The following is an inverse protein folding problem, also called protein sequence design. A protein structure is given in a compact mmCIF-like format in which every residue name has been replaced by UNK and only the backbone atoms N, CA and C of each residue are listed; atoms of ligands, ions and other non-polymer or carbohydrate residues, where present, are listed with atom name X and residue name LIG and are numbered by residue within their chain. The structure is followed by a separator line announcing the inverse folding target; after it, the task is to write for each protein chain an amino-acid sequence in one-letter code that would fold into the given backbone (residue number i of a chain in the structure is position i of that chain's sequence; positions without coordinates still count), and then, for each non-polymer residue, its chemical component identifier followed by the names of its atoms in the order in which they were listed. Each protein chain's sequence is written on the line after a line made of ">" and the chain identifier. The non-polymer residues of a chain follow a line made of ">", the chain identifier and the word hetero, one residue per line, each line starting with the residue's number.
data_IF_748163444611
#
_entry.id   IF_748163444611
#
_cell.length_a   1.000
_cell.length_b   1.000
_cell.length_c   1.000
_cell.angle_alpha   90.00
_cell.angle_beta   90.00
_cell.angle_gamma   90.00
#
_symmetry.space_group_name_H-M   'P 1'
#
loop_
_entity.id
_entity.type
_entity.pdbx_description
1 polymer ?
#
# COMPACT_ATOMS: atom_id res chain seq x y z
N UNK A 1 -5.48 13.68 -11.93
CA UNK A 1 -5.70 13.08 -12.79
C UNK A 1 -6.51 11.58 -12.23
N UNK A 2 -7.86 11.79 -12.89
CA UNK A 2 -8.82 10.18 -12.66
C UNK A 2 -8.16 8.95 -12.35
N UNK A 3 -7.25 8.49 -11.60
CA UNK A 3 -6.66 7.47 -10.53
C UNK A 3 -7.73 6.31 -10.72
N UNK A 4 -9.22 6.58 -10.03
CA UNK A 4 -10.39 5.82 -9.79
C UNK A 4 -11.28 6.67 -9.57
N UNK A 5 -12.87 5.89 -10.04
CA UNK A 5 -13.88 6.78 -9.81
C UNK A 5 -14.51 6.58 -8.45
N UNK A 6 -15.14 7.79 -7.86
CA UNK A 6 -15.89 7.60 -6.76
C UNK A 6 -16.76 6.61 -6.34
N UNK A 7 -17.42 5.67 -7.63
CA UNK A 7 -18.35 4.70 -7.62
C UNK A 7 -16.99 3.34 -7.37
N UNK A 8 -16.36 3.08 -7.95
CA UNK A 8 -15.33 2.03 -7.47
C UNK A 8 -15.12 2.55 -6.04
N UNK A 9 -14.42 3.29 -5.60
CA UNK A 9 -14.39 3.51 -4.29
C UNK A 9 -15.15 2.93 -2.86
N UNK A 10 -16.69 3.69 -3.32
CA UNK A 10 -18.05 3.18 -2.75
C UNK A 10 -17.99 1.72 -2.77
N UNK A 11 -18.14 1.20 -3.66
CA UNK A 11 -17.94 -0.16 -4.18
C UNK A 11 -17.19 -1.37 -3.98
N UNK A 12 -16.03 -0.62 -3.50
CA UNK A 12 -15.30 -1.78 -2.52
C UNK A 12 -15.36 -2.01 -1.13
N UNK A 13 -15.36 -0.33 -0.85
CA UNK A 13 -15.51 -0.05 0.92
C UNK A 13 -16.85 -0.43 1.48
N UNK A 14 -17.70 -0.97 0.67
CA UNK A 14 -19.06 -1.32 1.02
C UNK A 14 -20.14 -0.64 1.99
N UNK A 15 -19.65 0.94 2.04
CA UNK A 15 -20.34 1.70 2.53
C UNK A 15 -20.55 3.40 1.85
N UNK A 16 -21.57 3.94 2.46
CA UNK A 16 -22.30 5.05 1.96
C UNK A 16 -20.66 6.49 2.45
N UNK A 17 -20.29 6.44 1.22
CA UNK A 17 -18.91 7.81 1.30
C UNK A 17 -19.25 8.96 0.57
N UNK A 18 -19.35 10.16 1.08
CA UNK A 18 -19.43 11.96 0.85
C UNK A 18 -18.74 12.04 -0.51
N UNK A 19 -19.27 12.49 -1.13
CA UNK A 19 -18.45 13.09 -2.58
C UNK A 19 -16.67 14.04 -1.97
N UNK A 20 -17.12 14.69 -1.27
CA UNK A 20 -15.95 15.40 -0.17
C UNK A 20 -14.79 13.78 0.66
N UNK A 21 -15.24 13.04 1.20
CA UNK A 21 -14.65 12.05 1.28
C UNK A 21 -13.72 11.50 -0.12
N UNK A 22 -14.41 11.37 -0.74
CA UNK A 22 -13.69 10.54 -2.37
C UNK A 22 -12.55 11.99 -2.84
N UNK A 23 -13.58 12.51 -2.95
CA UNK A 23 -12.13 13.76 -3.64
C UNK A 23 -11.34 14.13 -2.61
N UNK A 24 -11.47 14.21 -1.21
CA UNK A 24 -10.13 13.66 -0.53
C UNK A 24 -9.20 12.64 -0.75
N UNK A 25 -9.95 11.46 -0.50
CA UNK A 25 -8.57 10.32 -0.43
C UNK A 25 -8.32 10.46 -2.18
N UNK A 26 -9.09 10.68 -2.86
CA UNK A 26 -7.72 10.82 -4.65
C UNK A 26 -6.86 12.15 -4.36
N UNK A 27 -7.46 13.41 -3.82
CA UNK A 27 -6.17 14.00 -4.07
C UNK A 27 -4.66 13.73 -2.75
N UNK A 28 -4.89 13.01 -1.83
CA UNK A 28 -4.15 12.45 -1.21
C UNK A 28 -3.55 11.30 -1.44
N UNK A 29 -4.23 10.45 -2.25
CA UNK A 29 -3.62 9.27 -2.97
C UNK A 29 -2.57 9.67 -4.26
N UNK A 30 -3.02 10.41 -4.93
CA UNK A 30 -2.80 11.10 -6.02
C UNK A 30 -1.33 11.61 -5.89
N UNK A 31 -1.62 12.98 -4.91
CA UNK A 31 -0.03 13.29 -4.05
C UNK A 31 1.22 12.26 -3.57
N UNK A 32 0.64 11.16 -2.86
CA UNK A 32 1.59 10.07 -2.70
C UNK A 32 1.94 9.41 -4.16
N UNK A 33 1.32 9.48 -5.33
CA UNK A 33 1.74 8.63 -6.06
C UNK A 33 3.05 9.53 -6.72
N UNK A 34 2.73 10.90 -6.91
CA UNK A 34 3.42 11.57 -7.77
C UNK A 34 4.70 12.26 -6.68
N UNK A 35 4.55 12.01 -5.51
CA UNK A 35 5.73 12.09 -5.11
C UNK A 35 6.99 10.63 -4.69
N UNK A 36 6.07 9.50 -5.47
CA UNK A 36 7.25 8.06 -5.54
C UNK A 36 7.44 8.01 -7.29
N UNK A 37 6.80 8.33 -8.08
CA UNK A 37 6.98 8.16 -9.26
C UNK A 37 7.09 9.20 -10.20
N UNK A 38 6.58 10.03 -10.14
CA UNK A 38 6.71 11.57 -10.80
C UNK A 38 5.91 11.85 -11.87
N UNK A 39 6.72 12.05 -12.83
CA UNK A 39 5.46 12.59 -14.15
C UNK A 39 5.77 11.00 -15.16
N UNK A 40 5.88 10.05 -14.31
CA UNK A 40 5.72 8.38 -14.89
C UNK A 40 4.40 8.35 -14.66
N UNK A 41 3.14 8.99 -14.49
CA UNK A 41 1.81 8.39 -14.22
C UNK A 41 1.38 8.86 -15.78
N UNK A 42 0.58 7.96 -16.43
CA UNK A 42 0.30 8.52 -18.15
C UNK A 42 -1.21 8.68 -17.27
N UNK A 43 -2.05 9.22 -18.45
CA UNK A 43 -3.56 9.38 -18.98
C UNK A 43 -3.65 8.45 -19.98
N UNK A 44 -4.33 7.49 -20.32
CA UNK A 44 -5.36 7.25 -19.27
C UNK A 44 -4.23 6.30 -17.99
N UNK A 45 -3.99 5.78 -16.87
CA UNK A 45 -3.27 5.36 -15.80
C UNK A 45 -3.13 3.92 -16.40
N UNK A 46 -1.80 3.46 -16.70
CA UNK A 46 -1.22 2.48 -16.34
C UNK A 46 -1.59 0.95 -15.93
N UNK A 47 -1.95 0.01 -16.37
CA UNK A 47 -2.59 -1.24 -15.68
C UNK A 47 -1.77 -1.58 -14.56
N UNK A 48 -2.69 -1.61 -13.75
CA UNK A 48 -1.98 -1.99 -11.77
C UNK A 48 -2.12 -0.80 -11.04
N UNK A 49 -2.29 0.30 -11.75
CA UNK A 49 -2.39 1.64 -11.07
C UNK A 49 -3.30 2.18 -10.02
N UNK A 50 -4.85 2.18 -10.86
CA UNK A 50 -5.89 2.15 -10.41
C UNK A 50 -6.06 1.05 -9.39
N UNK A 51 -5.13 -0.26 -9.37
CA UNK A 51 -5.58 -1.48 -8.24
C UNK A 51 -5.03 -0.54 -7.15
N UNK A 52 -3.83 -0.15 -6.76
CA UNK A 52 -2.94 0.05 -5.81
C UNK A 52 -3.28 1.38 -5.22
N UNK A 53 -4.25 2.26 -6.09
CA UNK A 53 -4.43 3.61 -6.03
C UNK A 53 -6.07 3.19 -5.31
N UNK A 54 -6.79 2.36 -5.30
CA UNK A 54 -7.95 2.14 -4.77
C UNK A 54 -7.77 1.22 -3.77
N UNK A 55 -6.70 0.62 -3.23
CA UNK A 55 -6.25 -0.19 -1.64
C UNK A 55 -5.88 1.03 -0.86
N UNK A 56 -4.81 2.08 -1.60
CA UNK A 56 -4.39 3.31 -0.86
C UNK A 56 -5.40 3.89 -0.53
N UNK A 57 -6.40 4.84 -1.31
CA UNK A 57 -7.50 5.11 -1.05
C UNK A 57 -8.45 4.54 0.12
N UNK A 58 -8.79 3.68 0.14
CA UNK A 58 -9.63 2.98 1.31
C UNK A 58 -8.76 2.63 2.24
N UNK A 59 -7.55 2.61 2.57
CA UNK A 59 -6.35 2.96 3.94
C UNK A 59 -6.91 3.99 4.56
N UNK A 60 -6.16 5.20 3.66
CA UNK A 60 -6.90 6.46 4.01
C UNK A 60 -7.88 6.75 4.68
N UNK A 61 -9.09 6.21 4.10
CA UNK A 61 -10.15 6.45 5.15
C UNK A 61 -10.91 5.36 6.13
N UNK A 62 -10.24 4.57 6.06
CA UNK A 62 -9.81 3.73 7.53
C UNK A 62 -9.27 3.22 8.51
N UNK A 63 -8.24 4.54 8.21
CA UNK A 63 -6.92 4.66 9.51
C UNK A 63 -6.16 5.84 8.97
N UNK A 64 -6.75 6.69 8.81
CA UNK A 64 -6.55 8.30 8.85
C UNK A 64 -5.20 8.79 9.84
N UNK A 65 -5.14 8.54 10.70
CA UNK A 65 -3.89 8.51 11.20
C UNK A 65 -2.69 7.25 11.08
N UNK A 66 -2.83 6.95 10.21
CA UNK A 66 -1.44 6.14 9.98
C UNK A 66 -0.87 4.97 10.80
N UNK A 67 -2.03 4.74 12.07
CA UNK A 67 -1.38 3.11 12.97
C UNK A 67 -0.43 2.50 12.46
N UNK A 68 0.45 2.17 12.20
CA UNK A 68 1.79 1.08 11.82
C UNK A 68 1.87 0.40 13.46
N UNK A 69 1.61 -0.25 13.43
CA UNK A 69 1.92 -1.51 14.03
C UNK A 69 2.47 -2.33 13.59
N UNK A 70 3.94 -2.27 14.14
CA UNK A 70 4.93 -2.58 13.91
C UNK A 70 5.24 -3.81 15.48
N UNK A 71 5.81 -5.66 14.47
CA UNK A 71 5.83 -6.56 15.48
C UNK A 71 7.23 -6.69 15.48
N UNK A 72 8.34 -6.58 16.75
CA UNK A 72 9.49 -6.64 16.61
C UNK A 72 9.19 -7.85 17.86
N UNK A 73 9.37 -8.93 17.36
CA UNK A 73 9.20 -10.49 18.65
C UNK A 73 7.86 -10.18 19.51
N UNK A 74 8.20 -10.45 20.50
CA UNK A 74 6.80 -10.10 21.34
C UNK A 74 6.05 -9.11 22.00
N UNK A 75 6.54 -7.95 21.44
CA UNK A 75 6.05 -6.62 21.47
C UNK A 75 5.17 -6.40 20.29
N UNK A 76 3.94 -5.46 20.64
CA UNK A 76 3.71 -4.76 19.41
C UNK A 76 3.36 -3.30 20.41
N UNK A 77 4.10 -2.75 18.86
CA UNK A 77 4.27 -1.21 19.43
C UNK A 77 3.56 -0.54 17.99
N UNK A 78 2.38 0.42 18.47
CA UNK A 78 1.97 1.10 17.86
C UNK A 78 1.90 2.39 17.36
N UNK A 79 2.21 3.14 16.45
CA UNK A 79 2.95 4.70 16.37
C UNK A 79 1.73 4.70 15.83
N UNK A 80 0.99 6.48 16.10
CA UNK A 80 0.42 7.16 15.95
C UNK A 80 1.33 8.37 15.28
N UNK A 81 1.53 8.09 13.88
CA UNK A 81 2.04 9.46 12.99
C UNK A 81 1.33 10.27 12.65
N UNK A 82 1.15 11.61 13.47
CA UNK A 82 0.86 13.13 13.48
C UNK A 82 1.14 13.93 11.94
N UNK A 83 1.57 12.84 10.92
CA UNK A 83 1.88 13.40 9.63
C UNK A 83 0.17 13.31 9.01
N UNK A 84 0.19 14.59 8.93
CA UNK A 84 -0.66 14.81 7.67
C UNK A 84 -1.14 14.22 6.01
N UNK A 85 0.00 13.29 5.83
CA UNK A 85 0.15 12.99 4.84
C UNK A 85 0.21 11.04 4.40
N UNK A 86 -0.33 11.08 3.20
CA UNK A 86 -0.74 9.48 3.12
C UNK A 86 0.79 8.91 2.72
N UNK A 87 1.72 8.24 3.32
CA UNK A 87 2.51 7.28 2.97
C UNK A 87 2.59 6.23 2.50
N UNK A 88 3.12 5.82 1.36
CA UNK A 88 3.01 4.43 0.38
C UNK A 88 3.73 3.35 1.73
N UNK A 89 3.12 2.52 1.68
CA UNK A 89 3.84 1.00 2.56
C UNK A 89 4.72 0.53 1.18
N UNK A 90 5.50 -0.34 1.84
CA UNK A 90 6.97 -1.02 1.32
C UNK A 90 6.41 -1.41 -0.48
N UNK A 91 5.15 -1.96 0.56
CA UNK A 91 4.09 -3.33 -1.16
C UNK A 91 3.62 -1.95 -1.83
N UNK A 92 2.89 -1.63 -1.69
CA UNK A 92 2.14 -0.41 -3.09
C UNK A 92 3.53 0.71 -3.26
N UNK A 93 4.46 0.76 -2.64
CA UNK A 93 5.63 1.34 -3.74
C UNK A 93 6.12 0.71 -4.20
N UNK A 94 6.83 -0.93 -4.31
CA UNK A 94 6.92 -1.63 -5.27
C UNK A 94 5.82 -1.99 -6.18
N UNK A 95 4.78 -2.20 -5.47
CA UNK A 95 3.34 -2.41 -7.21
C UNK A 95 3.44 -1.23 -7.96
N UNK A 96 3.31 0.20 -7.36
CA UNK A 96 3.48 0.77 -8.31
C UNK A 96 4.85 1.63 -8.66
N UNK A 97 5.64 0.78 -8.65
CA UNK A 97 7.05 1.24 -9.34
C UNK A 97 6.94 0.16 -10.44
N UNK A 98 6.64 -0.84 -9.96
CA UNK A 98 6.22 -2.28 -10.94
C UNK A 98 5.14 -1.63 -12.31
N UNK A 99 4.31 -0.92 -11.67
CA UNK A 99 3.01 -0.43 -13.01
C UNK A 99 3.34 0.47 -13.64
N UNK A 100 4.82 1.42 -13.45
CA UNK A 100 5.17 2.29 -13.80
C UNK A 100 6.08 1.88 -14.78
N UNK A 101 6.99 0.52 -14.94
CA UNK A 101 7.69 -0.10 -15.61
C UNK A 101 9.28 0.59 -14.64
N UNK A 102 9.36 1.40 -13.63
CA UNK A 102 10.85 1.57 -12.93
C UNK A 102 11.21 0.25 -12.73
N UNK A 103 11.99 -0.02 -12.65
CA UNK A 103 13.17 -1.05 -12.34
C UNK A 103 13.06 -1.19 -10.74
N UNK A 104 12.35 -2.09 -10.01
CA UNK A 104 12.69 -2.30 -8.77
C UNK A 104 14.24 -2.77 -8.33
N UNK A 105 14.55 -0.92 -7.92
CA UNK A 105 15.93 -0.71 -7.80
C UNK A 105 16.38 -1.84 -6.77
N UNK A 106 17.93 -2.35 -6.86
CA UNK A 106 18.24 -3.62 -6.09
C UNK A 106 18.83 -2.82 -4.30
N UNK A 107 17.16 -1.90 -3.77
CA UNK A 107 16.74 -1.86 -2.50
C UNK A 107 16.49 -2.87 -1.25
N UNK A 108 15.55 -3.85 -2.58
CA UNK A 108 15.27 -4.94 -1.40
C UNK A 108 16.22 -6.41 -1.92
N UNK A 109 17.41 -6.25 -0.83
CA UNK A 109 17.75 -7.27 -0.46
C UNK A 109 17.36 -7.56 0.67
N UNK A 110 15.93 -8.23 0.90
CA UNK A 110 15.81 -8.53 2.24
C UNK A 110 16.70 -9.26 2.92
N UNK A 111 17.74 -8.69 4.03
CA UNK A 111 18.68 -8.93 4.73
C UNK A 111 18.01 -10.39 5.99
N UNK A 112 16.37 -9.87 5.97
CA UNK A 112 15.74 -10.90 7.43
C UNK A 112 16.76 -12.21 6.14
N UNK A 113 16.76 -13.14 7.68
CA UNK A 113 17.41 -14.47 7.22
C UNK A 113 15.94 -15.33 6.81
N UNK A 114 15.81 -16.23 5.65
CA UNK A 114 14.80 -16.73 5.38
C UNK A 114 14.74 -17.74 6.43
N UNK A 115 13.67 -18.07 7.01
CA UNK A 115 13.54 -18.56 7.90
C UNK A 115 13.39 -20.25 7.30
N UNK A 116 14.50 -20.80 7.85
CA UNK A 116 14.58 -21.79 6.47
C UNK A 116 14.13 -23.57 7.67
N UNK A 117 12.78 -23.18 7.37
CA UNK A 117 11.92 -24.11 7.76
C UNK A 117 12.47 -25.85 7.59
N UNK A 118 13.15 -26.20 8.22
CA UNK A 118 14.36 -27.47 8.55
C UNK A 118 13.05 -28.71 8.06
N UNK A 119 12.65 -29.26 7.65
CA UNK A 119 11.68 -30.47 7.54
C UNK A 119 11.71 -31.54 8.30
N UNK A 120 10.95 -30.85 9.26
CA UNK A 120 10.96 -32.16 11.03
C UNK A 120 10.91 -33.61 10.20
N UNK A 121 11.72 -33.94 10.27
CA UNK A 121 11.71 -35.64 10.09
C UNK A 121 11.11 -36.11 10.88
N UNK A 122 9.80 -36.73 11.48
CA UNK A 122 9.48 -37.13 12.51
C UNK A 122 9.76 -39.11 12.43
N UNK A 123 11.06 -39.28 13.59
CA UNK A 123 11.49 -40.64 13.86
C UNK A 123 10.06 -42.07 14.01
N UNK A 124 9.75 -42.61 13.20
CA UNK A 124 9.22 -43.99 14.06
C UNK A 124 9.63 -44.65 14.10
N UNK A 125 9.90 -45.00 15.37
CA UNK A 125 10.77 -46.33 16.08
C UNK A 125 9.51 -47.52 15.27
N UNK A 126 10.69 -48.41 14.86
CA UNK A 126 9.59 -49.29 14.79
C UNK A 126 9.52 -50.80 15.81
#
# INVERSE_FOLDING_TARGET
>A
MALFSPTELRVLLKRPLTDAECELAHDLTEDAFFGEVGDRLTTPPQRGVKAVALNVACRVLTNPGGLRSEQAGGMLQSYADDETGVMLSDDERRRLRRAVGMASGASSLSIAPEEACSPVTVWRAQ
#
